data_IF_758246178702
#
_entry.id   IF_758246178702
#
_cell.length_a   1.000
_cell.length_b   1.000
_cell.length_c   1.000
_cell.angle_alpha   90.00
_cell.angle_beta   90.00
_cell.angle_gamma   90.00
#
_symmetry.space_group_name_H-M   'P 1'
#
loop_
_entity.id
_entity.type
_entity.pdbx_description
1 polymer ?
#
# COMPACT_ATOMS: atom_id res chain seq x y z
N UNK A 1 -28.87 15.19 -19.47
CA UNK A 1 -28.48 14.80 -18.88
C UNK A 1 -29.10 15.45 -17.53
N UNK A 2 -30.19 15.20 -16.46
CA UNK A 2 -29.49 15.91 -15.22
C UNK A 2 -28.49 16.49 -14.32
N UNK A 3 -28.33 17.61 -13.82
CA UNK A 3 -26.81 17.74 -13.74
C UNK A 3 -26.86 16.52 -12.15
N UNK A 4 -27.70 16.06 -11.74
CA UNK A 4 -27.49 15.13 -10.63
C UNK A 4 -27.00 13.43 -11.36
N UNK A 5 -27.47 13.61 -12.44
CA UNK A 5 -26.63 12.35 -12.97
C UNK A 5 -25.81 12.21 -13.05
N UNK A 6 -24.96 13.87 -13.55
CA UNK A 6 -23.44 13.94 -13.99
C UNK A 6 -22.69 14.09 -12.79
N UNK A 7 -23.42 14.31 -11.53
CA UNK A 7 -22.62 14.43 -10.56
C UNK A 7 -22.34 12.88 -9.78
N UNK A 8 -23.80 12.29 -9.34
CA UNK A 8 -23.05 10.52 -9.14
C UNK A 8 -21.98 10.12 -9.87
N UNK A 9 -22.25 10.08 -11.17
CA UNK A 9 -21.30 9.38 -12.01
C UNK A 9 -19.95 10.30 -11.89
N UNK A 10 -19.81 11.16 -11.48
CA UNK A 10 -18.38 12.01 -11.30
C UNK A 10 -17.64 11.28 -10.34
N UNK A 11 -18.56 11.79 -8.89
CA UNK A 11 -18.44 10.67 -7.42
C UNK A 11 -18.80 10.03 -7.25
N UNK A 12 -19.04 8.98 -8.20
CA UNK A 12 -19.33 7.16 -7.58
C UNK A 12 -18.07 6.65 -6.66
N UNK A 13 -17.29 6.79 -6.94
CA UNK A 13 -15.75 5.67 -6.09
C UNK A 13 -15.96 7.04 -4.78
N UNK A 14 -16.22 8.28 -4.61
CA UNK A 14 -16.12 8.45 -3.12
C UNK A 14 -17.42 7.79 -2.28
N UNK A 15 -18.57 8.23 -2.99
CA UNK A 15 -19.91 7.84 -2.63
C UNK A 15 -19.64 6.15 -1.96
N UNK A 16 -19.46 5.52 -2.94
CA UNK A 16 -19.02 3.73 -2.10
C UNK A 16 -18.24 3.99 -1.43
N UNK A 17 -16.71 4.50 -0.80
CA UNK A 17 -16.16 4.57 0.10
C UNK A 17 -16.80 5.63 1.13
N UNK A 18 -17.78 6.47 1.15
CA UNK A 18 -18.33 6.78 2.50
C UNK A 18 -19.84 5.96 2.60
N UNK A 19 -19.98 5.22 1.83
CA UNK A 19 -21.04 4.10 1.89
C UNK A 19 -20.36 3.03 3.03
N UNK A 20 -19.48 2.39 2.81
CA UNK A 20 -18.21 1.51 2.95
C UNK A 20 -18.18 1.77 4.24
N UNK A 21 -17.47 3.10 4.65
CA UNK A 21 -17.46 3.08 6.18
C UNK A 21 -18.37 3.07 6.94
N UNK A 22 -19.70 3.76 6.37
CA UNK A 22 -20.60 4.24 7.11
C UNK A 22 -21.29 2.48 7.45
N UNK A 23 -21.13 1.64 6.68
CA UNK A 23 -21.47 0.35 6.88
C UNK A 23 -20.64 -0.47 7.59
N UNK A 24 -19.36 -0.07 7.97
CA UNK A 24 -18.30 -0.89 8.41
C UNK A 24 -18.52 -0.16 10.07
N UNK A 25 -18.81 1.63 10.16
CA UNK A 25 -19.05 1.72 11.63
C UNK A 25 -20.82 0.89 12.03
N UNK A 26 -20.90 0.79 11.20
CA UNK A 26 -22.61 0.02 11.77
C UNK A 26 -22.36 -1.33 12.15
N UNK A 27 -21.26 -2.19 11.23
CA UNK A 27 -21.31 -3.52 11.92
C UNK A 27 -20.52 -3.60 12.98
N UNK A 28 -19.42 -2.18 13.42
CA UNK A 28 -18.60 -2.37 14.84
C UNK A 28 -19.72 -2.26 15.78
N UNK A 29 -20.77 -1.65 15.86
CA UNK A 29 -21.55 -0.65 16.54
C UNK A 29 -22.55 -2.63 17.18
N UNK A 30 -22.93 -3.06 15.86
CA UNK A 30 -23.45 -4.75 15.90
C UNK A 30 -22.45 -5.21 16.86
N UNK A 31 -21.63 -5.33 16.58
CA UNK A 31 -20.58 -6.60 17.39
C UNK A 31 -20.00 -5.83 18.66
N UNK A 32 -20.89 -4.97 19.09
CA UNK A 32 -20.64 -4.27 20.30
C UNK A 32 -19.00 -3.80 20.42
N UNK A 33 -18.48 -3.17 19.56
CA UNK A 33 -17.13 -2.38 19.31
C UNK A 33 -17.78 -1.10 20.30
N UNK A 34 -16.76 -0.60 21.26
CA UNK A 34 -16.90 0.73 22.02
C UNK A 34 -16.55 1.46 21.25
N UNK A 35 -17.88 2.54 21.47
CA UNK A 35 -18.10 3.52 21.02
C UNK A 35 -16.41 4.85 20.30
N UNK A 36 -16.25 4.40 21.50
CA UNK A 36 -14.83 5.56 21.47
C UNK A 36 -13.66 5.03 20.92
N UNK A 37 -13.57 3.85 20.87
CA UNK A 37 -12.67 3.20 20.33
C UNK A 37 -13.02 3.33 18.57
N UNK A 38 -13.90 3.10 18.56
CA UNK A 38 -14.59 3.05 16.83
C UNK A 38 -14.38 4.78 16.06
N UNK A 39 -15.06 5.54 17.25
CA UNK A 39 -14.62 7.18 16.63
C UNK A 39 -13.10 7.35 16.57
N UNK A 40 -12.26 6.76 17.63
CA UNK A 40 -11.15 7.04 17.61
C UNK A 40 -10.11 6.10 16.18
N UNK A 41 -10.70 5.30 16.15
CA UNK A 41 -10.27 4.75 14.73
C UNK A 41 -10.82 5.53 13.83
N UNK A 42 -11.91 5.50 13.08
CA UNK A 42 -12.17 6.14 12.05
C UNK A 42 -11.34 7.65 11.95
N UNK A 43 -11.41 8.72 13.13
CA UNK A 43 -10.90 9.22 12.92
C UNK A 43 -9.29 9.28 12.46
N UNK A 44 -8.43 8.33 13.43
CA UNK A 44 -6.99 8.12 12.97
C UNK A 44 -6.83 7.97 11.21
N UNK A 45 -7.66 6.70 11.11
CA UNK A 45 -7.51 6.33 9.75
C UNK A 45 -7.57 7.50 8.47
N UNK A 46 -8.70 8.27 9.00
CA UNK A 46 -8.93 9.86 8.46
C UNK A 46 -7.51 10.43 7.97
N UNK A 47 -6.96 10.79 9.57
CA UNK A 47 -5.98 11.71 9.53
C UNK A 47 -4.66 11.33 9.31
N UNK A 48 -4.44 9.61 9.27
CA UNK A 48 -3.17 9.16 8.59
C UNK A 48 -3.77 8.98 6.74
N UNK A 49 -4.79 9.02 6.49
CA UNK A 49 -5.41 9.50 5.10
C UNK A 49 -5.10 10.51 4.26
N UNK A 50 -5.42 11.40 4.86
CA UNK A 50 -4.74 12.62 4.59
C UNK A 50 -3.24 13.04 4.95
N UNK A 51 -2.69 12.88 5.81
CA UNK A 51 -1.00 12.88 6.24
C UNK A 51 -0.13 11.85 5.02
N UNK A 52 -0.77 10.90 4.86
CA UNK A 52 0.13 10.17 3.53
C UNK A 52 -0.63 11.10 2.31
N UNK A 53 -1.60 11.23 1.81
CA UNK A 53 -2.08 12.07 0.49
C UNK A 53 -1.19 13.40 0.47
N UNK A 54 -1.04 13.69 1.67
CA UNK A 54 0.05 15.50 1.84
C UNK A 54 1.08 14.92 1.02
N UNK A 55 1.76 13.92 2.08
CA UNK A 55 2.98 13.45 1.56
C UNK A 55 3.53 13.28 0.51
N UNK A 56 2.67 12.47 -0.16
CA UNK A 56 2.63 12.14 -1.28
C UNK A 56 2.90 12.75 -2.63
N UNK A 57 2.21 13.96 -2.42
CA UNK A 57 1.74 15.46 -3.07
C UNK A 57 3.45 15.92 -3.26
N UNK A 58 4.06 15.83 -1.87
CA UNK A 58 5.26 16.28 -2.06
C UNK A 58 6.23 16.12 -2.26
N UNK A 59 6.04 14.20 -2.24
CA UNK A 59 7.06 13.89 -2.87
C UNK A 59 7.23 13.80 -4.84
N UNK A 60 5.84 14.44 -4.86
CA UNK A 60 5.02 14.36 -6.49
C UNK A 60 5.97 15.67 -6.83
N UNK A 61 6.41 16.85 -5.68
CA UNK A 61 7.12 17.95 -6.15
C UNK A 61 8.16 17.82 -7.02
N UNK A 62 9.22 16.59 -6.67
CA UNK A 62 10.45 16.06 -7.34
C UNK A 62 10.40 15.46 -8.62
N UNK A 63 10.44 16.24 -10.14
CA UNK A 63 10.15 15.79 -11.08
C UNK A 63 10.69 14.52 -11.61
N UNK A 64 10.09 13.72 -12.63
CA UNK A 64 10.46 12.52 -12.81
C UNK A 64 10.12 11.34 -11.83
N UNK A 65 11.37 11.30 -10.73
CA UNK A 65 11.57 10.68 -9.81
C UNK A 65 10.59 10.72 -8.86
N UNK A 66 10.24 11.66 -8.41
CA UNK A 66 8.37 11.71 -7.44
C UNK A 66 7.40 11.22 -7.72
N UNK A 67 6.78 11.68 -9.15
CA UNK A 67 5.67 10.98 -9.34
C UNK A 67 5.68 8.93 -9.05
N UNK A 68 6.97 8.64 -9.99
CA UNK A 68 7.14 7.36 -9.76
C UNK A 68 7.79 6.86 -8.17
N UNK A 69 8.13 7.64 -7.42
CA UNK A 69 8.05 6.67 -5.96
C UNK A 69 6.78 6.67 -5.48
N UNK A 70 5.99 7.87 -5.55
CA UNK A 70 4.73 8.23 -4.69
C UNK A 70 3.76 7.06 -5.62
N UNK A 71 3.88 6.51 -6.92
CA UNK A 71 3.16 5.29 -7.43
C UNK A 71 3.42 3.81 -6.59
N UNK A 72 4.81 3.86 -6.60
CA UNK A 72 5.00 2.72 -5.14
C UNK A 72 5.00 2.65 -4.21
N UNK A 73 4.76 3.64 -3.59
CA UNK A 73 4.72 4.24 -2.00
C UNK A 73 2.49 3.46 -1.90
N UNK A 74 2.23 4.20 -2.42
CA UNK A 74 0.66 4.04 -2.88
C UNK A 74 -0.22 2.71 -3.19
N UNK A 75 1.05 1.62 -2.95
CA UNK A 75 0.66 0.31 -3.02
C UNK A 75 0.87 0.00 -2.06
N UNK A 76 -0.28 -0.11 -0.86
CA UNK A 76 -0.07 -0.89 0.77
C UNK A 76 0.16 -2.36 0.61
N UNK A 77 -0.72 -3.02 -0.41
CA UNK A 77 -0.41 -4.92 -0.17
C UNK A 77 0.81 -4.82 -0.53
N UNK A 78 1.80 -4.09 -1.35
CA UNK A 78 3.11 -4.87 -1.47
C UNK A 78 3.56 -4.34 0.01
N UNK A 79 3.95 -3.28 0.49
CA UNK A 79 4.79 -3.24 1.88
C UNK A 79 4.10 -3.87 2.68
N UNK A 80 2.86 -4.43 2.69
CA UNK A 80 2.36 -5.57 3.72
C UNK A 80 3.06 -6.70 3.54
N UNK A 81 3.43 -7.26 2.36
CA UNK A 81 3.73 -8.65 1.98
C UNK A 81 5.06 -8.48 2.47
N UNK A 82 5.55 -7.77 1.89
CA UNK A 82 6.80 -7.42 1.73
C UNK A 82 7.72 -7.45 3.66
N UNK A 83 6.71 -6.73 4.20
CA UNK A 83 6.82 -6.32 5.84
C UNK A 83 6.49 -7.63 6.39
N UNK A 84 5.60 -8.93 5.57
CA UNK A 84 5.99 -10.26 6.72
C UNK A 84 6.52 -10.99 6.36
N UNK A 85 6.65 -10.66 4.72
CA UNK A 85 8.24 -11.24 4.21
C UNK A 85 9.52 -11.01 5.07
N UNK A 86 9.91 -9.48 5.85
CA UNK A 86 10.51 -9.71 7.02
C UNK A 86 10.88 -10.32 8.41
N UNK A 87 9.05 -10.35 8.89
CA UNK A 87 9.36 -10.54 10.06
C UNK A 87 9.61 -12.06 9.91
N UNK A 88 8.70 -12.75 8.91
CA UNK A 88 9.16 -13.93 8.80
C UNK A 88 10.45 -14.73 8.83
N UNK A 89 11.43 -13.93 7.82
CA UNK A 89 12.82 -13.59 7.78
C UNK A 89 13.30 -13.58 9.27
N UNK A 90 12.94 -12.79 9.99
CA UNK A 90 13.78 -12.43 11.43
C UNK A 90 13.89 -13.77 12.17
N UNK A 91 11.94 -14.43 11.91
CA UNK A 91 11.82 -15.13 12.73
C UNK A 91 12.70 -16.81 12.32
N UNK A 92 12.76 -16.81 11.18
CA UNK A 92 13.52 -18.07 10.37
C UNK A 92 14.93 -17.99 10.68
N UNK A 93 16.09 -16.58 10.59
CA UNK A 93 16.86 -16.47 11.60
C UNK A 93 16.88 -16.58 12.92
N UNK A 94 16.42 -16.25 13.77
CA UNK A 94 16.12 -16.98 15.19
C UNK A 94 16.25 -18.42 15.33
N UNK A 95 15.48 -18.87 14.00
CA UNK A 95 15.02 -20.81 14.52
C UNK A 95 16.54 -21.51 13.28
N UNK A 96 17.43 -20.45 13.52
CA UNK A 96 18.74 -21.46 12.89
C UNK A 96 18.80 -21.95 11.12
N UNK A 97 17.77 -20.59 10.41
CA UNK A 97 17.77 -20.69 9.29
C UNK A 97 18.47 -19.47 8.21
N UNK A 98 19.48 -19.04 8.87
CA UNK A 98 19.88 -17.73 8.88
C UNK A 98 20.62 -18.11 7.17
N UNK A 99 21.35 -19.26 7.11
CA UNK A 99 22.12 -19.57 5.55
C UNK A 99 21.22 -19.54 4.67
N UNK A 100 19.67 -20.07 4.82
CA UNK A 100 19.35 -20.65 4.29
C UNK A 100 18.27 -19.56 4.06
N UNK A 101 17.71 -18.27 4.38
CA UNK A 101 17.29 -16.86 4.62
C UNK A 101 18.55 -15.78 3.28
N UNK A 102 19.30 -16.20 3.46
CA UNK A 102 20.38 -14.99 2.54
C UNK A 102 20.69 -16.11 1.66
N UNK A 103 20.54 -17.21 1.17
CA UNK A 103 21.07 -17.74 -0.03
C UNK A 103 19.77 -17.60 -0.82
N UNK A 104 18.50 -17.59 -0.58
CA UNK A 104 17.24 -17.04 -1.08
C UNK A 104 17.35 -15.79 -1.51
N UNK A 105 17.39 -14.39 -0.71
CA UNK A 105 18.10 -13.45 -1.17
C UNK A 105 18.91 -13.14 -1.76
N UNK A 106 20.70 -13.96 -1.47
CA UNK A 106 21.41 -14.05 -2.86
C UNK A 106 20.87 -13.98 -4.16
N UNK A 107 20.23 -15.38 -4.23
CA UNK A 107 19.52 -16.02 -5.52
C UNK A 107 18.77 -15.23 -5.63
N UNK A 108 18.02 -14.63 -5.14
CA UNK A 108 17.19 -13.46 -6.23
C UNK A 108 17.44 -12.16 -6.55
N UNK A 109 18.62 -11.58 -5.94
CA UNK A 109 19.56 -10.26 -6.21
C UNK A 109 20.01 -10.88 -7.53
N UNK A 110 20.88 -11.82 -7.63
CA UNK A 110 21.91 -12.54 -8.72
C UNK A 110 20.49 -12.73 -10.38
N UNK A 111 19.52 -13.52 -9.54
CA UNK A 111 18.53 -13.45 -10.76
C UNK A 111 18.14 -12.14 -11.45
N UNK A 112 17.81 -11.00 -10.87
CA UNK A 112 17.24 -9.20 -10.87
C UNK A 112 17.82 -9.02 -11.44
N UNK A 113 19.71 -8.76 -10.92
CA UNK A 113 20.59 -8.46 -11.70
C UNK A 113 20.67 -8.82 -13.20
N UNK A 114 20.78 -10.15 -13.77
CA UNK A 114 21.12 -10.64 -14.85
C UNK A 114 20.31 -10.86 -15.45
N UNK A 115 18.73 -10.86 -15.44
CA UNK A 115 17.77 -10.21 -15.70
C UNK A 115 17.53 -9.15 -16.64
N UNK A 116 18.28 -8.43 -15.78
CA UNK A 116 18.32 -6.89 -15.92
C UNK A 116 19.45 -6.05 -17.13
N UNK A 117 20.31 -7.18 -16.65
CA UNK A 117 21.73 -7.17 -18.16
C UNK A 117 21.53 -7.42 -18.88
N UNK A 118 20.40 -8.96 -19.19
CA UNK A 118 20.31 -8.69 -20.25
C UNK A 118 18.94 -8.44 -21.16
N UNK A 119 18.21 -7.84 -20.21
CA UNK A 119 17.02 -7.02 -21.16
C UNK A 119 17.73 -5.31 -21.37
N UNK A 120 18.72 -5.04 -20.76
CA UNK A 120 19.57 -3.75 -21.35
C UNK A 120 20.55 -4.34 -22.48
N UNK A 121 21.20 -5.60 -22.89
CA UNK A 121 21.88 -5.81 -23.57
C UNK A 121 20.97 -6.62 -24.64
N UNK A 122 20.28 -6.81 -24.61
CA UNK A 122 19.02 -7.33 -25.79
C UNK A 122 18.41 -6.43 -26.73
N UNK A 123 17.99 -4.81 -26.32
CA UNK A 123 17.80 -3.22 -26.05
C UNK A 123 18.40 -2.89 -27.00
N UNK A 124 19.78 -2.97 -26.55
CA UNK A 124 20.88 -2.38 -27.12
C UNK A 124 21.20 -3.05 -28.56
N UNK A 125 21.45 -4.03 -28.60
CA UNK A 125 21.72 -4.77 -29.78
C UNK A 125 20.24 -4.91 -30.99
#
# INVERSE_FOLDING_TARGET
MTRIVQFLNNYRNAILAWLLIAALIIVGIELGVDRTVLGFTVLIIGLLGEAFTALMAWISLVPVVGPLIAKVLALPFFWLLNGVGYLASVVAIKQGFARDVINTRVLTITLLIGVTIGYILGKLL
#
